data_IF_823916437668
#
_entry.id   IF_823916437668
#
_cell.length_a   1.000
_cell.length_b   1.000
_cell.length_c   1.000
_cell.angle_alpha   90.00
_cell.angle_beta   90.00
_cell.angle_gamma   90.00
#
_symmetry.space_group_name_H-M   'P 1'
#
loop_
_entity.id
_entity.type
_entity.pdbx_description
1 polymer ?
#
# COMPACT_ATOMS: atom_id res chain seq x y z
N UNK A 1 -7.31 7.44 11.70
CA UNK A 1 -7.88 7.20 10.33
C UNK A 1 -7.24 5.93 9.36
N UNK A 2 -8.21 5.23 8.64
CA UNK A 2 -7.08 3.34 8.61
C UNK A 2 -6.35 3.78 7.49
N UNK A 3 -6.02 4.90 6.58
CA UNK A 3 -4.64 5.32 6.02
C UNK A 3 -3.31 5.37 6.76
N UNK A 4 -3.63 6.43 8.43
CA UNK A 4 -2.02 6.13 9.20
C UNK A 4 -1.96 5.17 10.13
N UNK A 5 -3.00 4.51 10.03
CA UNK A 5 -2.43 2.95 10.83
C UNK A 5 -1.67 1.94 9.38
N UNK A 6 -2.52 2.40 8.35
CA UNK A 6 -1.68 1.40 6.94
C UNK A 6 -0.20 2.06 6.87
N UNK A 7 0.19 3.46 7.02
CA UNK A 7 0.92 3.99 6.99
C UNK A 7 2.44 3.67 8.25
N UNK A 8 1.35 3.30 9.65
CA UNK A 8 2.28 3.03 10.38
C UNK A 8 2.88 1.66 10.45
N UNK A 9 1.95 0.67 9.46
CA UNK A 9 2.69 -0.46 9.59
C UNK A 9 4.00 0.13 8.60
N UNK A 10 3.94 0.59 7.53
CA UNK A 10 5.09 0.77 6.34
C UNK A 10 6.05 1.86 7.14
N UNK A 11 6.31 1.93 7.82
CA UNK A 11 7.19 2.67 8.91
C UNK A 11 7.53 1.57 10.04
N UNK A 12 6.84 1.20 10.58
CA UNK A 12 7.35 -0.16 11.25
C UNK A 12 8.27 -1.18 10.28
N UNK A 13 7.80 -1.74 9.47
CA UNK A 13 8.61 -2.33 8.09
C UNK A 13 9.81 -1.86 7.64
N UNK A 14 9.79 -0.32 7.75
CA UNK A 14 11.32 0.49 7.57
C UNK A 14 10.99 0.47 5.85
N UNK A 15 9.89 0.53 5.33
CA UNK A 15 9.21 0.25 4.00
C UNK A 15 8.86 1.70 3.98
N UNK A 16 9.04 2.57 2.66
CA UNK A 16 8.41 4.03 2.34
C UNK A 16 7.51 3.20 1.31
N UNK A 17 6.39 4.38 0.87
CA UNK A 17 5.24 4.18 0.40
C UNK A 17 5.85 4.02 -1.35
N UNK A 18 6.91 4.68 -1.48
CA UNK A 18 7.92 5.02 -2.70
C UNK A 18 8.31 3.67 -3.34
N UNK A 19 8.63 3.34 -2.01
CA UNK A 19 9.87 2.18 -2.46
C UNK A 19 8.36 0.63 -2.83
N UNK A 20 7.38 0.55 -1.92
CA UNK A 20 6.65 -0.11 -2.26
C UNK A 20 5.45 -0.08 -3.64
N UNK A 21 5.85 1.09 -3.74
CA UNK A 21 4.87 1.28 -5.17
C UNK A 21 6.07 0.77 -6.26
N UNK A 22 7.35 1.17 -5.95
CA UNK A 22 8.00 0.51 -7.28
C UNK A 22 8.29 -0.52 -7.20
N UNK A 23 8.26 -1.43 -6.07
CA UNK A 23 8.24 -3.04 -6.04
C UNK A 23 6.56 -3.60 -6.64
N UNK A 24 5.72 -2.57 -6.22
CA UNK A 24 4.42 -3.40 -6.71
C UNK A 24 4.09 -2.96 -8.46
N UNK A 25 5.09 -1.56 -8.85
CA UNK A 25 5.11 -1.64 -10.23
C UNK A 25 5.83 -2.41 -10.93
N UNK A 26 6.60 -3.03 -10.73
CA UNK A 26 7.28 -4.15 -11.64
C UNK A 26 6.89 -5.64 -11.24
N UNK A 27 5.71 -5.67 -10.73
CA UNK A 27 5.39 -6.94 -11.31
C UNK A 27 3.76 -6.87 -11.33
N UNK A 28 3.23 -6.49 -12.33
CA UNK A 28 1.79 -6.58 -12.45
C UNK A 28 1.16 -7.76 -11.97
N UNK A 29 -0.05 -7.75 -10.95
CA UNK A 29 -0.50 -8.66 -9.99
C UNK A 29 0.16 -8.82 -8.78
N UNK A 30 1.09 -8.09 -8.44
CA UNK A 30 1.98 -8.04 -7.02
C UNK A 30 1.08 -7.38 -5.82
N UNK A 31 0.71 -8.12 -5.07
CA UNK A 31 0.37 -7.98 -3.66
C UNK A 31 1.08 -8.46 -2.95
N UNK A 32 1.47 -7.20 -1.69
CA UNK A 32 2.13 -7.00 -0.42
C UNK A 32 1.62 -7.22 0.69
N UNK A 33 1.92 -8.60 1.69
CA UNK A 33 0.97 -8.25 2.50
C UNK A 33 2.05 -8.60 3.83
N UNK A 34 1.81 -7.07 4.82
CA UNK A 34 2.69 -7.18 5.68
C UNK A 34 2.19 -7.26 6.87
N UNK A 35 2.63 -7.52 8.06
CA UNK A 35 1.86 -7.67 10.10
C UNK A 35 1.97 -6.66 10.14
N UNK A 36 0.89 -5.82 10.77
CA UNK A 36 1.15 -4.68 11.82
C UNK A 36 2.05 -5.31 12.87
N UNK A 37 1.83 -4.29 14.48
CA UNK A 37 2.00 -4.80 15.52
C UNK A 37 1.29 -5.82 16.24
N UNK A 38 -0.02 -6.20 16.01
CA UNK A 38 -0.95 -6.69 16.45
C UNK A 38 -1.06 -7.84 15.69
N UNK A 39 -0.34 -8.47 14.97
CA UNK A 39 -0.24 -9.15 13.26
C UNK A 39 -1.56 -9.26 13.06
N UNK A 40 -2.16 -8.29 12.69
CA UNK A 40 -3.28 -8.04 11.75
C UNK A 40 -2.52 -7.78 10.40
N UNK A 41 -3.03 -8.87 9.54
CA UNK A 41 -2.06 -8.78 8.14
C UNK A 41 -2.96 -7.77 7.10
N UNK A 42 -2.53 -6.74 6.37
CA UNK A 42 -2.45 -5.47 5.88
C UNK A 42 -2.24 -5.85 4.33
N UNK A 43 -2.90 -5.67 3.59
CA UNK A 43 -2.49 -6.00 2.19
C UNK A 43 -2.23 -4.60 1.41
N UNK A 44 -1.32 -4.82 0.54
CA UNK A 44 -0.69 -3.63 -0.22
C UNK A 44 -1.53 -3.66 -1.44
N UNK A 45 -1.53 -2.93 -2.39
CA UNK A 45 -1.63 -2.92 -3.82
C UNK A 45 -1.09 -1.59 -4.31
N UNK A 46 -0.64 -1.79 -6.02
CA UNK A 46 -0.51 -0.91 -6.82
C UNK A 46 -1.52 -0.85 -7.51
N UNK A 47 -2.37 0.87 -8.41
CA UNK A 47 -3.00 0.65 -9.11
C UNK A 47 -2.62 2.36 -10.27
N UNK A 48 -2.97 1.80 -11.13
CA UNK A 48 -2.52 2.54 -12.51
C UNK A 48 -3.75 2.74 -13.06
N UNK A 49 -3.63 4.50 -13.04
CA UNK A 49 -5.06 4.92 -14.01
C UNK A 49 -4.78 6.04 -14.49
N UNK A 50 -4.73 7.53 -13.73
CA UNK A 50 -3.84 8.19 -14.88
C UNK A 50 -2.66 8.94 -14.05
N UNK A 51 -2.67 7.99 -12.36
CA UNK A 51 -1.28 8.52 -11.97
C UNK A 51 -0.99 6.76 -11.41
N UNK A 52 0.16 6.59 -10.01
CA UNK A 52 -0.06 5.71 -9.67
C UNK A 52 -0.53 5.90 -7.87
N UNK A 53 -1.26 5.02 -7.92
CA UNK A 53 -1.62 5.22 -6.40
C UNK A 53 -1.22 3.85 -5.71
N UNK A 54 -0.72 3.83 -3.99
CA UNK A 54 -0.27 2.97 -3.35
C UNK A 54 -2.32 2.29 -2.62
N UNK A 55 -2.75 1.41 -2.21
CA UNK A 55 -3.52 1.46 -1.80
C UNK A 55 -3.48 -0.17 -0.73
N UNK A 56 -4.55 -0.05 0.36
CA UNK A 56 -4.12 -0.65 1.44
C UNK A 56 -5.49 -1.56 1.84
N UNK A 57 -5.67 -2.41 2.36
CA UNK A 57 -6.52 -3.11 3.01
C UNK A 57 -6.48 -4.19 4.31
N UNK A 58 -7.10 -4.38 4.96
CA UNK A 58 -7.19 -5.38 5.88
C UNK A 58 -8.13 -6.21 5.75
N UNK A 59 -8.35 -7.39 6.48
CA UNK A 59 -9.72 -8.74 6.61
C UNK A 59 -10.74 -7.95 6.79
N UNK A 60 -10.96 -6.68 8.08
CA UNK A 60 -12.06 -5.76 7.86
C UNK A 60 -12.62 -4.64 7.40
N UNK A 61 -12.03 -4.58 6.40
CA UNK A 61 -12.29 -3.29 5.41
C UNK A 61 -12.86 -4.55 4.06
N UNK A 62 -13.81 -3.47 3.57
CA UNK A 62 -14.88 -3.78 2.46
C UNK A 62 -14.10 -3.69 1.32
N UNK A 63 -13.12 -2.51 1.35
CA UNK A 63 -12.64 -2.17 -0.50
C UNK A 63 -11.42 -1.89 0.21
N UNK A 64 -10.30 -1.54 -0.88
CA UNK A 64 -8.92 -1.17 -0.66
C UNK A 64 -9.15 0.52 -0.10
N UNK A 65 -8.31 1.33 0.81
CA UNK A 65 -8.35 2.74 0.76
C UNK A 65 -7.13 3.44 -0.16
N UNK A 66 -6.92 4.33 -0.75
CA UNK A 66 -5.94 4.93 -0.91
C UNK A 66 -4.93 5.35 0.30
N UNK A 67 -3.25 5.42 0.04
CA UNK A 67 -2.88 5.57 0.93
C UNK A 67 -1.98 6.85 0.35
N UNK A 68 -1.39 6.64 -0.93
CA UNK A 68 -0.56 7.57 -1.23
C UNK A 68 -0.54 7.53 -2.87
N UNK A 69 -0.50 9.03 -3.19
CA UNK A 69 -0.68 9.20 -4.68
C UNK A 69 0.68 10.27 -5.07
N UNK A 70 0.98 9.05 -6.18
CA UNK A 70 2.04 9.73 -7.19
C UNK A 70 1.78 10.12 -8.90
N UNK A 71 1.61 11.41 -8.97
CA UNK A 71 2.08 11.91 -10.27
C UNK A 71 3.08 11.34 -11.22
N UNK A 72 2.66 10.18 -12.05
CA UNK A 72 3.40 9.80 -13.10
C UNK A 72 3.46 10.71 -14.16
N UNK A 73 4.58 11.53 -13.75
CA UNK A 73 5.28 12.52 -14.99
C UNK A 73 6.19 11.65 -16.06
N UNK A 74 5.58 11.53 -17.11
CA UNK A 74 6.22 11.05 -17.98
C UNK A 74 7.13 11.71 -18.64
#
# INVERSE_FOLDING_TARGET
MFQDEALTVLSHHHITPQQLLIQLCAKPLCMIQLPDQQNRMWTFVSRQRCGLYLMAKTSSMKQFEELYHTRCRY
#
